data_IF_367825323652
#
_entry.id   IF_367825323652
#
_cell.length_a   1.000
_cell.length_b   1.000
_cell.length_c   1.000
_cell.angle_alpha   90.00
_cell.angle_beta   90.00
_cell.angle_gamma   90.00
#
_symmetry.space_group_name_H-M   'P 1'
#
loop_
_entity.id
_entity.type
_entity.pdbx_description
1 polymer ?
#
# COMPACT_ATOMS: atom_id res chain seq x y z
N UNK A 1 -39.96 48.32 4.09
CA UNK A 1 -40.68 49.73 3.84
C UNK A 1 -41.71 49.11 2.65
N UNK A 2 -42.69 49.27 3.33
CA UNK A 2 -44.13 49.26 3.98
C UNK A 2 -44.82 49.87 2.42
N UNK A 3 -46.11 49.22 2.53
CA UNK A 3 -47.57 50.07 2.71
C UNK A 3 -48.76 48.85 2.03
N UNK A 4 -49.23 48.31 2.21
CA UNK A 4 -50.88 48.27 1.87
C UNK A 4 -51.49 49.81 2.39
N UNK A 5 -52.64 49.92 1.65
CA UNK A 5 -54.01 49.60 2.41
C UNK A 5 -55.53 48.99 1.51
N UNK A 6 -55.72 47.86 2.35
CA UNK A 6 -56.95 47.45 1.79
C UNK A 6 -58.41 48.56 2.14
N UNK A 7 -59.48 48.73 1.56
CA UNK A 7 -60.99 47.75 1.89
C UNK A 7 -62.18 47.84 0.99
N UNK A 8 -62.70 47.34 0.83
CA UNK A 8 -63.61 46.70 2.11
C UNK A 8 -64.88 45.90 1.38
N UNK A 9 -65.84 44.90 2.06
CA UNK A 9 -66.89 44.57 2.18
C UNK A 9 -68.00 45.27 1.30
N UNK A 10 -69.24 44.29 0.69
CA UNK A 10 -69.98 43.50 1.10
C UNK A 10 -71.07 43.18 0.64
N UNK A 11 -71.33 41.87 0.63
CA UNK A 11 -72.74 41.37 0.49
C UNK A 11 -73.72 41.47 -1.16
N UNK A 12 -74.19 39.89 -1.23
CA UNK A 12 -74.93 39.93 -2.49
C UNK A 12 -75.75 38.74 -2.44
N UNK A 13 -76.97 38.07 -1.84
CA UNK A 13 -77.87 37.05 -1.72
C UNK A 13 -78.12 36.70 -2.77
N UNK A 14 -78.52 35.26 -3.55
CA UNK A 14 -79.37 35.05 -4.27
C UNK A 14 -78.60 33.59 -4.70
N UNK A 15 -80.07 32.50 -3.81
CA UNK A 15 -80.22 31.25 -3.91
C UNK A 15 -80.71 30.77 -5.91
N UNK A 16 -79.85 29.39 -5.91
CA UNK A 16 -80.89 28.21 -6.64
C UNK A 16 -80.36 26.96 -7.10
N UNK A 17 -80.74 25.61 -6.76
CA UNK A 17 -80.87 24.78 -7.19
C UNK A 17 -79.26 23.64 -7.06
N UNK A 18 -79.49 22.58 -6.30
CA UNK A 18 -78.96 21.20 -6.48
C UNK A 18 -79.38 20.63 -7.54
N UNK A 19 -78.78 19.18 -8.09
CA UNK A 19 -79.10 18.21 -7.72
C UNK A 19 -78.00 17.46 -7.23
N UNK A 20 -78.21 17.07 -6.05
CA UNK A 20 -77.01 15.52 -5.38
C UNK A 20 -76.94 14.65 -6.50
N UNK A 21 -75.80 14.30 -6.61
CA UNK A 21 -75.33 13.18 -7.66
C UNK A 21 -74.37 12.35 -6.67
N UNK A 22 -74.88 11.63 -5.81
CA UNK A 22 -73.84 10.72 -5.27
C UNK A 22 -72.68 9.81 -5.47
N UNK A 23 -71.80 10.28 -5.20
CA UNK A 23 -70.18 9.68 -6.04
C UNK A 23 -70.46 8.65 -4.91
N UNK A 24 -69.77 7.05 -5.42
CA UNK A 24 -69.91 5.91 -4.20
C UNK A 24 -68.67 6.13 -3.74
N UNK A 25 -68.07 5.76 -2.64
CA UNK A 25 -66.55 6.27 -1.56
C UNK A 25 -65.81 4.93 -2.52
N UNK A 26 -64.80 5.96 -3.13
CA UNK A 26 -63.51 5.44 -3.58
C UNK A 26 -63.39 4.54 -2.42
N UNK A 27 -63.42 3.30 -2.76
CA UNK A 27 -62.20 2.13 -2.05
C UNK A 27 -61.08 2.63 -2.44
N UNK A 28 -60.39 3.58 -1.69
CA UNK A 28 -58.84 3.13 -1.66
C UNK A 28 -58.18 1.74 -0.72
N UNK A 29 -58.24 0.84 -1.15
CA UNK A 29 -57.95 0.14 -0.88
C UNK A 29 -56.47 0.32 0.01
N UNK A 30 -56.99 0.15 0.99
CA UNK A 30 -55.30 0.16 2.36
C UNK A 30 -54.16 -0.68 1.85
N UNK A 31 -54.01 -0.53 0.90
CA UNK A 31 -52.87 -1.80 0.74
C UNK A 31 -51.50 -0.96 1.28
N UNK A 32 -51.41 -2.08 2.64
CA UNK A 32 -50.37 -1.84 3.65
C UNK A 32 -49.26 -1.20 2.80
N UNK A 33 -49.04 0.75 3.47
CA UNK A 33 -48.21 1.35 2.84
C UNK A 33 -46.58 0.56 3.29
N UNK A 34 -45.82 0.31 2.68
CA UNK A 34 -44.85 -0.77 3.15
C UNK A 34 -43.79 0.19 3.60
N UNK A 35 -43.84 1.58 3.94
CA UNK A 35 -42.91 2.54 4.44
C UNK A 35 -42.97 2.34 5.78
N UNK A 36 -44.20 2.33 6.35
CA UNK A 36 -44.74 2.12 7.71
C UNK A 36 -44.00 1.17 8.64
N UNK A 37 -43.93 -0.52 7.64
CA UNK A 37 -42.85 -1.64 8.18
C UNK A 37 -41.49 -1.15 8.52
N UNK A 38 -40.83 0.17 7.96
CA UNK A 38 -39.59 0.49 7.82
C UNK A 38 -39.31 0.54 9.36
N UNK A 39 -38.21 -0.38 10.23
CA UNK A 39 -37.93 -0.40 11.22
C UNK A 39 -37.63 1.15 11.79
N UNK A 40 -37.82 1.80 13.07
CA UNK A 40 -37.49 3.03 13.45
C UNK A 40 -35.70 2.40 13.60
N UNK A 41 -34.65 3.72 13.75
CA UNK A 41 -33.46 3.65 14.25
C UNK A 41 -33.24 3.07 15.42
N UNK A 42 -33.81 3.42 16.75
CA UNK A 42 -33.62 3.06 17.84
C UNK A 42 -34.02 1.02 17.81
N UNK A 43 -34.90 1.14 17.31
CA UNK A 43 -35.11 -0.33 17.33
C UNK A 43 -34.48 -1.40 16.58
N UNK A 44 -33.87 -0.34 15.34
CA UNK A 44 -32.09 -1.37 14.89
C UNK A 44 -31.01 -1.18 15.80
N UNK A 45 -31.07 0.04 16.52
CA UNK A 45 -29.84 -0.51 17.41
C UNK A 45 -30.12 -1.09 18.34
N UNK A 46 -30.89 -1.84 18.74
CA UNK A 46 -31.18 -3.00 19.97
C UNK A 46 -30.89 -4.65 19.24
N UNK A 47 -30.60 -4.48 17.79
CA UNK A 47 -30.17 -5.78 17.06
C UNK A 47 -29.05 -6.09 17.64
N UNK A 48 -28.46 -7.11 18.45
CA UNK A 48 -27.06 -7.33 18.99
C UNK A 48 -26.38 -6.98 18.03
N UNK A 49 -26.11 -7.12 16.39
CA UNK A 49 -25.34 -7.29 15.87
C UNK A 49 -24.83 -5.48 14.91
N UNK A 50 -26.01 -4.75 15.39
CA UNK A 50 -25.83 -3.28 14.85
C UNK A 50 -24.86 -2.87 16.75
N UNK A 51 -25.18 -2.87 17.74
CA UNK A 51 -24.68 -2.51 19.14
C UNK A 51 -23.09 -2.96 19.28
N UNK A 52 -22.97 -4.30 18.45
CA UNK A 52 -21.99 -4.47 18.66
C UNK A 52 -20.84 -3.88 17.71
N UNK A 53 -21.58 -3.73 16.04
CA UNK A 53 -21.07 -2.76 15.73
C UNK A 53 -20.85 -1.21 16.46
N UNK A 54 -21.77 -0.33 16.97
CA UNK A 54 -21.48 0.37 17.65
C UNK A 54 -20.11 0.90 18.76
N UNK A 55 -19.87 -0.51 19.31
CA UNK A 55 -18.78 -0.92 20.27
C UNK A 55 -17.07 -0.33 19.01
N UNK A 56 -17.68 -1.59 18.15
CA UNK A 56 -16.21 -1.32 17.14
C UNK A 56 -16.33 -0.62 16.41
N UNK A 57 -17.13 0.37 15.47
CA UNK A 57 -16.95 1.49 14.81
C UNK A 57 -17.49 3.02 15.06
N UNK A 58 -18.36 3.06 16.05
CA UNK A 58 -18.90 4.22 16.85
C UNK A 58 -19.89 4.21 16.24
N UNK A 59 -20.69 4.85 17.21
CA UNK A 59 -22.06 5.27 16.67
C UNK A 59 -22.85 5.96 15.63
N UNK A 60 -21.77 7.10 15.09
CA UNK A 60 -22.14 8.10 14.19
C UNK A 60 -22.42 7.07 13.13
N UNK A 61 -21.09 5.86 12.97
CA UNK A 61 -21.13 5.08 11.58
C UNK A 61 -22.72 4.20 11.54
N UNK A 62 -22.55 3.91 12.54
CA UNK A 62 -23.52 2.62 12.82
C UNK A 62 -25.02 3.29 12.34
N UNK A 63 -24.98 4.60 12.77
CA UNK A 63 -26.38 5.46 12.41
C UNK A 63 -26.77 5.54 10.83
N UNK A 64 -25.32 6.06 10.41
CA UNK A 64 -25.52 6.83 9.32
C UNK A 64 -25.57 5.17 8.19
N UNK A 65 -25.03 4.28 8.39
CA UNK A 65 -25.49 3.12 7.72
C UNK A 65 -26.90 3.00 8.14
N UNK A 66 -27.38 2.98 9.11
CA UNK A 66 -28.88 2.48 9.60
C UNK A 66 -29.69 3.72 8.19
N UNK A 67 -29.73 4.72 8.49
CA UNK A 67 -30.44 6.32 7.83
C UNK A 67 -29.79 5.61 6.77
N UNK A 68 -28.91 5.47 5.83
CA UNK A 68 -28.68 5.33 4.31
C UNK A 68 -29.78 3.56 4.18
N UNK A 69 -29.86 2.19 4.61
CA UNK A 69 -30.05 1.32 4.48
C UNK A 69 -32.06 1.96 4.40
N UNK A 70 -32.39 2.67 5.53
CA UNK A 70 -33.84 2.86 5.50
C UNK A 70 -34.19 4.12 4.60
N UNK A 71 -33.27 5.08 3.85
CA UNK A 71 -33.88 5.51 2.70
C UNK A 71 -33.95 4.89 1.33
N UNK A 72 -33.10 3.94 1.28
CA UNK A 72 -33.22 2.89 0.11
C UNK A 72 -34.24 1.99 0.52
N UNK A 73 -35.22 1.88 1.18
CA UNK A 73 -36.45 1.31 1.57
C UNK A 73 -37.52 2.32 1.56
N UNK A 74 -37.50 3.80 1.51
CA UNK A 74 -38.55 4.64 1.49
C UNK A 74 -38.37 4.70 0.20
N UNK A 75 -37.23 4.68 -0.70
CA UNK A 75 -37.23 4.72 -1.69
C UNK A 75 -37.81 3.84 -2.94
N UNK A 76 -37.86 2.91 -2.46
CA UNK A 76 -38.47 1.34 -2.89
C UNK A 76 -37.06 0.00 -3.36
N UNK A 77 -36.13 0.65 -3.04
CA UNK A 77 -34.68 -0.06 -3.79
C UNK A 77 -34.48 -0.81 -3.00
N UNK A 78 -34.87 -1.30 -1.76
CA UNK A 78 -35.29 -2.48 -0.82
C UNK A 78 -36.51 -3.10 -0.04
N UNK A 79 -37.03 -4.03 0.13
CA UNK A 79 -38.03 -4.18 0.70
C UNK A 79 -37.75 -3.76 2.47
N UNK A 80 -38.52 -3.25 3.35
CA UNK A 80 -38.43 -3.45 4.61
C UNK A 80 -37.64 -4.14 5.46
N UNK A 81 -37.99 -5.16 5.33
CA UNK A 81 -37.55 -6.15 6.10
C UNK A 81 -35.76 -6.45 5.93
N UNK A 82 -35.26 -6.06 4.89
CA UNK A 82 -34.03 -6.14 4.56
C UNK A 82 -33.26 -4.66 5.30
N UNK A 83 -34.07 -4.09 5.67
CA UNK A 83 -33.05 -2.76 6.59
C UNK A 83 -32.18 -3.33 7.84
N UNK A 84 -32.31 -4.09 7.88
CA UNK A 84 -30.87 -4.55 9.36
C UNK A 84 -30.08 -5.06 8.60
N UNK A 85 -30.55 -6.11 7.82
CA UNK A 85 -29.28 -6.70 6.92
C UNK A 85 -28.53 -5.79 5.96
N UNK A 86 -29.21 -5.16 5.19
CA UNK A 86 -28.65 -3.65 4.50
C UNK A 86 -27.76 -2.72 4.78
N UNK A 87 -28.20 -2.40 6.27
CA UNK A 87 -27.47 -1.75 7.40
C UNK A 87 -26.21 -2.47 7.60
N UNK A 88 -26.12 -3.54 8.21
CA UNK A 88 -25.15 -4.22 7.95
C UNK A 88 -24.19 -4.44 7.13
N UNK A 89 -24.62 -4.56 5.99
CA UNK A 89 -23.95 -4.93 4.67
C UNK A 89 -22.80 -3.73 4.35
N UNK A 90 -23.66 -2.52 5.17
CA UNK A 90 -23.40 -1.21 4.43
C UNK A 90 -22.08 -1.06 5.88
N UNK A 91 -21.41 -1.69 6.63
CA UNK A 91 -20.63 -1.36 7.58
C UNK A 91 -19.48 -1.70 6.89
N UNK A 92 -18.31 -0.64 7.31
CA UNK A 92 -16.95 -1.26 7.56
C UNK A 92 -16.65 -2.42 8.08
N UNK A 93 -15.78 -3.14 8.03
CA UNK A 93 -15.14 -4.38 8.69
C UNK A 93 -14.17 -3.10 10.13
N UNK A 94 -13.65 -2.32 9.82
CA UNK A 94 -13.11 -1.38 10.42
C UNK A 94 -13.50 -0.12 10.96
N UNK A 95 -12.73 0.98 11.32
CA UNK A 95 -13.11 1.92 11.68
C UNK A 95 -12.36 2.63 11.18
N UNK A 96 -11.10 2.04 10.10
CA UNK A 96 -10.53 2.67 9.15
C UNK A 96 -11.87 2.52 7.76
N UNK A 97 -11.33 3.51 6.72
CA UNK A 97 -11.70 4.21 5.48
C UNK A 97 -11.10 3.16 4.30
N UNK A 98 -9.84 1.97 4.59
CA UNK A 98 -8.74 1.90 3.99
C UNK A 98 -9.43 0.20 3.66
N UNK A 99 -9.66 -0.64 2.89
CA UNK A 99 -10.01 -1.62 2.33
C UNK A 99 -9.09 -2.56 2.16
N UNK A 100 -9.10 -4.22 3.12
CA UNK A 100 -8.11 -5.15 2.64
C UNK A 100 -8.07 -5.62 0.91
N UNK A 101 -7.55 -5.88 0.29
CA UNK A 101 -7.46 -5.88 -1.05
C UNK A 101 -6.70 -7.52 -1.46
N UNK A 102 -7.38 -8.38 -2.37
CA UNK A 102 -6.44 -9.25 -2.64
C UNK A 102 -5.45 -8.93 -3.81
N UNK A 103 -4.63 -9.24 -3.81
CA UNK A 103 -3.19 -9.14 -4.84
C UNK A 103 -3.22 -10.17 -5.71
N UNK A 104 -3.82 -10.47 -6.88
CA UNK A 104 -3.75 -11.43 -7.66
C UNK A 104 -3.18 -10.78 -9.24
N UNK A 105 -2.43 -9.53 -9.06
CA UNK A 105 -1.89 -9.13 -10.44
C UNK A 105 -1.14 -9.60 -11.06
N UNK A 106 -0.02 -10.01 -10.06
CA UNK A 106 1.07 -10.81 -10.34
C UNK A 106 2.32 -9.83 -10.31
N UNK A 107 2.32 -8.71 -9.49
CA UNK A 107 3.01 -7.83 -9.52
C UNK A 107 3.37 -7.96 -8.01
N UNK A 108 4.24 -8.45 -7.38
CA UNK A 108 4.41 -8.80 -5.53
C UNK A 108 4.47 -7.43 -4.59
N UNK A 109 5.30 -6.66 -5.49
CA UNK A 109 5.37 -5.05 -4.81
C UNK A 109 4.38 -3.97 -5.56
N UNK A 110 3.42 -4.22 -5.48
CA UNK A 110 2.35 -2.84 -5.72
C UNK A 110 2.31 -2.06 -5.17
N UNK A 111 2.91 -0.68 -6.22
CA UNK A 111 2.64 0.62 -5.09
C UNK A 111 1.44 1.15 -4.63
N UNK A 112 0.68 0.74 -5.25
CA UNK A 112 -0.75 1.58 -4.93
C UNK A 112 -1.48 0.51 -4.33
N UNK A 113 -0.86 -0.74 -4.33
CA UNK A 113 -1.95 -1.87 -3.10
C UNK A 113 -1.13 -1.83 -1.71
N UNK A 114 -0.01 -1.05 -1.67
CA UNK A 114 0.29 -0.63 -0.16
C UNK A 114 1.74 -1.25 0.13
N UNK A 115 2.71 -1.90 -1.83
CA UNK A 115 3.84 -2.48 -1.39
C UNK A 115 3.76 -3.69 -0.54
N UNK A 116 4.95 -3.76 0.31
CA UNK A 116 5.03 -5.53 0.85
C UNK A 116 3.49 -5.37 2.05
N UNK A 117 3.76 -6.85 1.87
CA UNK A 117 2.32 -7.28 3.04
C UNK A 117 3.22 -7.87 4.34
N UNK A 118 3.34 -7.24 5.48
CA UNK A 118 3.71 -7.78 6.71
C UNK A 118 3.13 -9.41 6.88
N UNK A 119 4.03 -10.22 7.37
CA UNK A 119 3.87 -11.33 7.46
C UNK A 119 3.00 -11.84 9.17
N UNK A 120 2.31 -12.86 9.36
CA UNK A 120 1.44 -12.92 10.69
C UNK A 120 2.31 -12.51 11.51
N UNK A 121 3.72 -12.90 12.02
CA UNK A 121 4.28 -12.42 12.90
C UNK A 121 4.54 -10.99 13.13
N UNK A 122 5.03 -9.98 12.32
CA UNK A 122 4.93 -8.98 12.09
C UNK A 122 3.41 -8.21 12.42
N UNK A 123 2.62 -8.69 11.82
CA UNK A 123 1.14 -8.44 12.19
C UNK A 123 0.93 -8.26 13.77
N UNK A 124 1.20 -9.25 14.34
CA UNK A 124 0.89 -9.43 15.73
C UNK A 124 1.87 -8.37 16.36
N UNK A 125 3.39 -8.35 16.25
CA UNK A 125 4.00 -7.27 16.46
C UNK A 125 3.49 -6.10 16.70
N UNK A 126 2.91 -5.45 15.56
CA UNK A 126 2.18 -4.00 15.45
C UNK A 126 0.93 -4.50 16.55
N UNK A 127 0.40 -5.17 16.55
CA UNK A 127 -0.78 -5.39 17.34
C UNK A 127 -0.65 -5.24 19.12
N UNK A 128 0.68 -6.07 19.24
CA UNK A 128 0.99 -5.80 20.70
C UNK A 128 1.71 -4.36 20.94
N UNK A 129 2.93 -4.03 20.19
CA UNK A 129 2.67 -2.39 19.88
C UNK A 129 2.11 -1.23 19.61
N UNK A 130 0.60 -1.63 19.86
CA UNK A 130 -0.59 -0.80 20.02
C UNK A 130 -0.85 -0.18 21.01
N UNK A 131 -0.08 -0.57 22.47
CA UNK A 131 -0.36 -0.96 23.35
C UNK A 131 0.86 0.02 24.25
N UNK A 132 0.95 0.10 25.40
CA UNK A 132 2.18 0.85 25.90
C UNK A 132 3.44 -0.27 25.46
N UNK A 133 4.69 -0.09 25.46
CA UNK A 133 5.74 -0.68 25.23
C UNK A 133 7.20 0.18 26.14
N UNK A 134 8.13 -1.04 26.00
CA UNK A 134 9.53 -0.31 26.18
C UNK A 134 10.20 -0.03 25.03
N UNK A 135 9.66 0.44 24.29
CA UNK A 135 10.56 1.17 22.80
C UNK A 135 11.47 1.90 23.35
N UNK A 136 11.80 3.06 24.58
CA UNK A 136 12.44 3.98 24.56
C UNK A 136 12.95 3.39 26.22
N UNK A 137 12.63 2.38 27.00
CA UNK A 137 13.09 2.10 28.27
C UNK A 137 13.70 0.83 28.58
N UNK A 138 14.63 0.95 29.44
CA UNK A 138 14.82 -0.20 29.75
C UNK A 138 14.38 -0.98 31.12
N UNK A 139 13.72 -2.08 31.09
CA UNK A 139 12.78 -2.73 32.15
C UNK A 139 13.51 -3.29 33.19
N UNK A 140 14.96 -3.39 33.31
CA UNK A 140 15.48 -3.95 34.12
C UNK A 140 15.86 -2.78 35.01
N UNK A 141 16.06 -1.72 34.32
CA UNK A 141 16.42 -0.49 35.14
C UNK A 141 16.43 0.62 35.79
N UNK A 142 14.81 0.54 35.07
CA UNK A 142 13.92 1.83 34.72
C UNK A 142 14.32 2.89 34.05
N UNK A 143 15.63 3.25 33.18
CA UNK A 143 15.75 4.22 33.15
C UNK A 143 15.86 4.21 31.41
N UNK A 144 15.99 5.72 30.37
CA UNK A 144 15.45 5.84 29.30
C UNK A 144 16.61 4.67 28.53
N UNK A 145 16.23 3.92 27.56
CA UNK A 145 16.95 3.38 26.56
C UNK A 145 17.41 4.03 25.26
N UNK A 146 18.07 3.31 24.13
CA UNK A 146 18.10 3.92 22.87
C UNK A 146 16.71 3.32 22.20
N UNK A 147 16.18 3.93 21.52
CA UNK A 147 14.79 3.91 21.34
C UNK A 147 14.91 2.65 19.99
N UNK A 148 14.65 1.67 19.73
CA UNK A 148 14.21 0.50 18.95
C UNK A 148 15.59 -0.23 19.28
N UNK A 149 16.30 -0.76 20.22
CA UNK A 149 17.42 -0.92 20.00
C UNK A 149 17.49 -2.46 19.20
N UNK A 150 16.44 -3.04 19.95
CA UNK A 150 16.46 -4.59 19.25
C UNK A 150 16.60 -4.48 17.74
N UNK A 151 15.34 -3.97 17.10
CA UNK A 151 15.41 -3.79 15.73
C UNK A 151 16.88 -3.40 15.38
N UNK A 152 17.51 -2.42 15.76
CA UNK A 152 19.08 -2.26 15.39
C UNK A 152 20.00 -3.04 14.88
N UNK A 153 19.71 -3.83 16.43
CA UNK A 153 20.92 -4.97 16.44
C UNK A 153 20.28 -6.20 15.46
N UNK A 154 18.91 -6.31 15.05
CA UNK A 154 18.16 -7.43 14.28
C UNK A 154 18.88 -7.06 12.83
N UNK A 155 19.02 -5.47 13.03
CA UNK A 155 19.25 -5.07 11.13
C UNK A 155 20.89 -5.18 11.21
N UNK A 156 21.97 -5.51 11.95
CA UNK A 156 23.26 -5.20 12.33
C UNK A 156 23.09 -6.48 11.89
N UNK A 157 22.73 -7.53 12.16
CA UNK A 157 22.89 -9.24 12.34
C UNK A 157 22.33 -9.58 10.92
N UNK A 158 21.58 -8.75 10.71
CA UNK A 158 21.44 -8.95 8.43
C UNK A 158 22.09 -8.26 7.74
N UNK A 159 22.96 -7.03 8.29
CA UNK A 159 23.72 -6.75 7.41
C UNK A 159 25.29 -6.78 8.18
N UNK A 160 26.47 -7.88 8.08
CA UNK A 160 27.50 -7.91 9.25
C UNK A 160 28.48 -6.98 8.67
N UNK A 161 28.82 -6.33 7.49
CA UNK A 161 29.41 -4.83 7.06
C UNK A 161 29.04 -3.91 7.63
N UNK A 162 27.90 -3.90 8.15
CA UNK A 162 27.83 -2.30 8.76
C UNK A 162 27.95 -2.55 9.92
N UNK A 163 28.82 -1.39 10.48
CA UNK A 163 29.32 -0.91 11.47
C UNK A 163 28.32 -0.78 12.67
N UNK A 164 27.11 0.15 12.02
CA UNK A 164 26.27 0.85 12.74
C UNK A 164 25.04 0.37 11.92
N UNK A 165 23.86 0.69 12.24
CA UNK A 165 22.55 0.97 11.80
C UNK A 165 21.68 1.92 12.31
N UNK A 166 20.80 2.87 11.76
CA UNK A 166 19.64 3.50 12.07
C UNK A 166 18.39 3.53 10.92
N UNK A 167 17.48 3.98 11.73
CA UNK A 167 16.12 4.24 11.07
C UNK A 167 15.63 5.09 11.35
N UNK A 168 14.97 5.94 9.73
CA UNK A 168 14.09 6.87 9.93
C UNK A 168 12.70 6.62 8.76
N UNK A 169 11.51 7.40 8.72
CA UNK A 169 10.48 7.33 8.51
C UNK A 169 10.40 6.49 7.35
N UNK A 170 10.80 6.91 6.12
CA UNK A 170 11.07 6.26 4.64
C UNK A 170 12.46 6.22 3.97
N UNK A 171 12.59 5.92 2.75
CA UNK A 171 13.65 5.65 1.77
C UNK A 171 14.31 7.58 1.76
N UNK A 172 13.46 7.92 1.49
CA UNK A 172 13.63 9.36 1.13
C UNK A 172 13.90 10.12 2.36
N UNK A 173 13.55 10.14 3.12
CA UNK A 173 14.08 10.65 4.54
C UNK A 173 15.40 9.76 5.16
N UNK A 174 15.93 8.98 4.75
CA UNK A 174 17.38 8.48 4.69
C UNK A 174 18.24 9.69 3.89
N UNK A 175 17.94 9.46 2.76
CA UNK A 175 18.82 10.56 1.62
C UNK A 175 18.65 11.65 2.42
N UNK A 176 17.13 12.71 2.40
CA UNK A 176 17.28 13.77 3.58
C UNK A 176 18.23 13.73 4.36
N UNK A 177 18.34 13.07 5.20
CA UNK A 177 18.94 13.30 6.43
C UNK A 177 20.67 13.03 6.29
N UNK A 178 21.21 12.51 5.40
CA UNK A 178 22.27 11.84 4.68
C UNK A 178 22.84 13.66 4.19
N UNK A 179 21.82 13.99 2.97
CA UNK A 179 22.40 15.14 2.17
C UNK A 179 22.15 16.45 3.30
N UNK A 180 21.49 16.74 4.41
CA UNK A 180 21.38 17.74 4.84
C UNK A 180 22.56 17.81 5.97
N UNK A 181 23.11 16.36 6.73
CA UNK A 181 23.77 16.53 7.36
C UNK A 181 25.21 16.43 6.94
N UNK A 182 25.49 15.73 5.53
CA UNK A 182 26.72 16.02 5.08
C UNK A 182 26.83 16.53 3.89
N UNK A 183 25.79 17.45 3.31
CA UNK A 183 26.08 17.99 1.81
C UNK A 183 25.18 19.45 1.84
N UNK A 184 24.56 19.72 3.39
CA UNK A 184 24.35 21.16 3.47
C UNK A 184 25.52 21.92 2.87
N UNK A 185 24.84 22.99 1.67
CA UNK A 185 26.28 24.11 1.48
C UNK A 185 27.22 23.62 0.65
N UNK A 186 27.39 22.76 0.21
CA UNK A 186 28.42 21.14 -0.30
C UNK A 186 27.58 20.70 -1.67
N UNK A 187 28.71 20.20 -2.30
CA UNK A 187 28.21 19.49 -3.65
C UNK A 187 27.80 17.74 -3.55
N UNK A 188 27.24 17.10 -4.17
CA UNK A 188 27.06 16.01 -4.42
C UNK A 188 26.90 15.40 -5.83
N UNK A 189 28.03 14.90 -5.73
CA UNK A 189 28.60 14.19 -7.32
C UNK A 189 28.28 12.98 -7.49
N UNK A 190 26.67 13.00 -8.74
CA UNK A 190 26.12 12.23 -8.95
C UNK A 190 25.90 11.55 -10.78
N UNK A 191 26.09 10.56 -10.73
CA UNK A 191 25.63 10.02 -12.37
C UNK A 191 24.52 10.85 -12.85
N UNK A 192 24.57 11.30 -13.95
CA UNK A 192 23.35 11.77 -14.77
C UNK A 192 22.34 10.33 -15.23
N UNK A 193 22.78 9.76 -15.45
CA UNK A 193 22.32 8.10 -15.38
C UNK A 193 21.25 7.79 -14.27
N UNK A 194 21.52 8.30 -13.59
CA UNK A 194 21.38 8.08 -11.79
C UNK A 194 20.20 8.92 -11.71
N UNK A 195 19.47 9.69 -11.93
CA UNK A 195 18.73 10.84 -11.83
C UNK A 195 17.30 10.13 -11.67
N UNK A 196 17.04 9.50 -10.81
CA UNK A 196 15.74 9.48 -10.86
C UNK A 196 14.45 10.06 -10.77
N UNK A 197 13.20 9.77 -11.50
CA UNK A 197 11.58 10.34 -11.10
C UNK A 197 11.18 8.49 -10.75
N UNK A 198 10.45 8.65 -9.39
CA UNK A 198 9.55 7.04 -8.51
C UNK A 198 8.25 7.97 -8.37
N UNK A 199 7.38 6.91 -8.84
CA UNK A 199 6.09 6.87 -8.65
C UNK A 199 5.89 8.24 -9.34
N UNK A 200 4.54 8.93 -8.57
CA UNK A 200 3.74 9.80 -9.03
C UNK A 200 4.45 11.68 -9.09
N UNK A 201 5.71 11.40 -9.98
CA UNK A 201 6.35 12.80 -9.69
C UNK A 201 7.23 13.13 -8.85
N UNK A 202 7.54 12.24 -8.22
CA UNK A 202 8.99 12.13 -6.74
C UNK A 202 10.13 12.28 -7.38
N UNK A 203 10.91 13.80 -7.76
CA UNK A 203 12.58 13.56 -8.26
C UNK A 203 13.51 13.86 -7.40
N UNK A 204 14.31 12.86 -7.63
CA UNK A 204 15.59 12.60 -6.46
C UNK A 204 16.10 13.96 -6.50
N UNK A 205 16.43 14.83 -7.53
CA UNK A 205 17.43 15.80 -7.99
C UNK A 205 16.45 17.25 -6.59
N UNK A 206 14.89 17.22 -6.90
CA UNK A 206 14.34 18.43 -6.72
C UNK A 206 14.84 18.19 -4.84
N UNK A 207 14.59 16.68 -4.78
CA UNK A 207 14.38 16.58 -2.52
C UNK A 207 15.99 16.84 -2.18
N UNK A 208 17.36 16.56 -3.01
CA UNK A 208 18.33 16.75 -2.73
C UNK A 208 18.72 18.46 -2.56
N UNK A 209 18.21 18.98 -3.80
CA UNK A 209 18.48 20.54 -3.58
C UNK A 209 17.54 20.67 -2.91
N UNK A 210 16.62 20.50 -2.21
CA UNK A 210 15.63 21.28 -1.35
C UNK A 210 16.56 20.98 0.26
N UNK A 211 17.33 20.29 0.60
CA UNK A 211 18.22 20.00 1.56
C UNK A 211 19.37 21.21 1.84
N UNK A 212 19.47 21.90 0.84
CA UNK A 212 20.69 23.03 0.37
C UNK A 212 21.88 22.53 -0.33
N UNK A 213 21.59 21.63 -0.67
CA UNK A 213 22.76 21.14 -1.44
C UNK A 213 22.92 21.11 -2.86
N UNK A 214 23.76 21.59 -3.36
CA UNK A 214 24.29 21.51 -4.60
C UNK A 214 24.57 19.85 -5.64
N UNK A 215 23.63 19.72 -6.44
CA UNK A 215 24.25 18.83 -7.45
C UNK A 215 25.28 18.52 -8.13
N UNK A 216 26.29 18.05 -8.57
CA UNK A 216 27.50 17.98 -9.14
C UNK A 216 27.30 16.98 -10.24
N UNK A 217 26.54 17.35 -11.48
CA UNK A 217 26.35 16.14 -12.08
C UNK A 217 27.39 15.53 -13.41
N UNK A 218 27.60 14.07 -13.48
CA UNK A 218 28.95 13.62 -14.03
C UNK A 218 28.56 12.51 -14.99
N UNK A 219 29.53 12.22 -16.00
CA UNK A 219 29.18 11.37 -16.83
C UNK A 219 28.08 11.87 -17.83
N UNK A 220 27.49 11.26 -18.97
CA UNK A 220 26.11 10.93 -19.37
C UNK A 220 25.26 10.04 -19.25
N UNK A 221 24.20 10.00 -19.76
CA UNK A 221 22.97 9.71 -18.98
C UNK A 221 23.16 7.86 -19.23
N UNK A 222 23.84 7.30 -20.09
CA UNK A 222 24.27 5.64 -20.32
C UNK A 222 25.63 5.43 -19.95
N UNK A 223 26.38 6.19 -20.11
CA UNK A 223 27.84 6.02 -19.69
C UNK A 223 28.16 7.30 -18.60
N UNK A 224 28.83 6.47 -17.25
CA UNK A 224 29.87 7.03 -16.19
C UNK A 224 30.53 6.23 -16.02
N UNK A 225 31.95 7.14 -16.18
CA UNK A 225 33.48 6.14 -15.64
C UNK A 225 33.85 6.98 -14.53
N UNK A 226 34.80 6.01 -13.76
CA UNK A 226 35.29 6.35 -12.35
C UNK A 226 35.84 7.73 -12.80
N UNK A 227 36.33 8.67 -14.15
CA UNK A 227 37.26 9.51 -14.09
C UNK A 227 36.32 10.41 -14.27
N UNK A 228 34.91 10.34 -14.56
CA UNK A 228 34.15 11.72 -14.54
C UNK A 228 33.59 12.29 -13.25
N UNK A 229 33.67 10.91 -12.11
CA UNK A 229 33.83 11.49 -10.79
C UNK A 229 35.12 12.01 -10.48
N UNK A 230 36.34 11.52 -10.60
CA UNK A 230 37.33 12.04 -10.09
C UNK A 230 37.78 13.32 -10.32
N UNK A 231 37.45 13.82 -11.58
CA UNK A 231 37.25 14.71 -12.25
C UNK A 231 36.64 16.19 -11.28
N UNK A 232 35.26 15.65 -11.01
CA UNK A 232 34.46 16.58 -10.48
C UNK A 232 34.50 16.47 -8.63
N UNK A 233 34.95 15.81 -8.11
CA UNK A 233 35.48 15.34 -6.24
C UNK A 233 36.61 16.86 -6.43
N UNK A 234 36.39 17.70 -5.19
CA UNK A 234 36.63 18.79 -4.68
C UNK A 234 36.93 18.84 -3.16
N UNK A 235 37.18 20.26 -2.56
CA UNK A 235 37.10 20.44 -1.26
C UNK A 235 35.48 20.72 -1.37
N UNK A 236 35.18 21.22 -1.56
CA UNK A 236 33.75 21.63 -1.35
C UNK A 236 32.67 20.18 -1.93
N UNK A 237 32.80 19.10 -1.85
CA UNK A 237 31.98 17.73 -2.20
C UNK A 237 31.47 17.11 -0.68
N UNK A 238 30.73 17.19 -0.48
CA UNK A 238 29.85 16.46 1.13
C UNK A 238 30.29 14.81 0.35
N UNK A 239 29.74 14.26 -0.78
CA UNK A 239 29.98 13.21 -1.10
C UNK A 239 29.54 12.52 -2.52
N UNK A 240 29.94 11.58 -2.67
CA UNK A 240 29.48 10.91 -4.29
C UNK A 240 28.37 10.12 -3.66
N UNK A 241 26.93 10.27 -4.75
CA UNK A 241 25.92 9.36 -4.63
C UNK A 241 26.07 8.86 -5.44
N UNK A 242 25.71 7.43 -5.21
CA UNK A 242 25.33 6.00 -6.37
C UNK A 242 23.96 5.94 -6.06
N UNK A 243 23.01 5.20 -7.06
CA UNK A 243 21.85 5.50 -6.63
C UNK A 243 21.07 4.31 -7.57
N UNK A 244 20.51 3.60 -7.29
CA UNK A 244 20.34 2.47 -8.08
C UNK A 244 18.83 2.97 -8.68
N UNK A 245 18.78 2.47 -10.35
CA UNK A 245 17.55 2.54 -10.83
C UNK A 245 16.54 1.36 -10.64
N UNK A 246 15.95 1.63 -9.79
CA UNK A 246 15.17 0.73 -8.79
C UNK A 246 13.69 0.39 -9.87
N UNK A 247 13.17 1.25 -10.84
CA UNK A 247 12.09 1.22 -11.21
C UNK A 247 12.23 1.58 -12.88
N UNK A 248 13.27 1.49 -13.45
CA UNK A 248 13.59 1.27 -14.83
C UNK A 248 15.03 1.15 -15.19
N UNK A 249 15.36 0.05 -16.60
CA UNK A 249 16.24 0.05 -17.00
C UNK A 249 17.05 0.46 -17.73
N UNK A 250 18.35 0.96 -18.20
CA UNK A 250 18.89 1.66 -19.50
C UNK A 250 19.77 0.60 -19.94
N UNK A 251 19.24 -0.35 -21.50
CA UNK A 251 19.58 -1.29 -22.29
C UNK A 251 20.44 -0.60 -23.38
N UNK A 252 21.36 -1.56 -24.00
CA UNK A 252 22.26 -1.21 -25.04
C UNK A 252 23.82 -0.91 -25.36
N UNK A 253 24.62 0.31 -25.15
CA UNK A 253 25.75 0.59 -24.85
C UNK A 253 25.62 1.51 -23.59
N UNK A 254 25.87 0.92 -22.35
CA UNK A 254 25.68 0.97 -21.21
C UNK A 254 27.14 0.99 -20.29
N UNK A 255 27.34 1.79 -19.31
CA UNK A 255 28.55 1.64 -18.29
C UNK A 255 28.20 2.50 -17.08
N UNK A 256 28.21 1.99 -15.94
CA UNK A 256 28.28 2.45 -14.46
C UNK A 256 29.37 2.55 -14.29
N UNK A 257 29.78 3.14 -12.87
CA UNK A 257 30.71 2.77 -11.92
C UNK A 257 30.72 1.94 -11.33
N UNK A 258 31.36 1.03 -10.89
CA UNK A 258 31.18 0.04 -9.90
C UNK A 258 31.41 0.93 -8.20
N UNK A 259 31.10 0.27 -6.91
CA UNK A 259 31.66 1.35 -5.93
C UNK A 259 32.71 1.04 -5.60
N UNK A 260 33.47 0.02 -5.84
CA UNK A 260 35.15 -0.47 -5.57
C UNK A 260 35.33 0.96 -6.24
N UNK A 261 35.42 1.15 -7.61
CA UNK A 261 36.08 2.03 -8.39
C UNK A 261 35.87 3.32 -7.85
N UNK A 262 34.71 3.75 -7.41
CA UNK A 262 34.65 5.34 -6.28
C UNK A 262 35.13 5.24 -5.07
N UNK A 263 36.20 4.46 -4.43
CA UNK A 263 36.54 4.28 -3.16
C UNK A 263 37.84 5.16 -3.94
N UNK A 264 38.18 5.31 -2.75
CA UNK A 264 39.19 6.38 -2.84
C UNK A 264 39.53 7.76 -3.14
N UNK A 265 38.20 8.55 -3.90
CA UNK A 265 38.23 9.93 -4.15
C UNK A 265 38.40 10.62 -3.27
N UNK A 266 38.67 10.20 -1.78
CA UNK A 266 39.21 11.51 -0.78
C UNK A 266 37.60 11.26 0.00
N UNK A 267 36.35 10.93 -0.83
CA UNK A 267 35.17 11.47 0.24
C UNK A 267 34.33 10.69 0.24
N UNK A 268 32.94 10.34 1.61
CA UNK A 268 32.36 9.30 1.37
C UNK A 268 31.40 9.08 0.16
N UNK A 269 31.53 7.19 -0.23
CA UNK A 269 30.47 6.89 -0.75
C UNK A 269 29.45 6.33 -0.58
N UNK A 270 27.95 7.37 -1.25
CA UNK A 270 26.98 7.13 0.31
C UNK A 270 26.17 5.90 -1.64
N UNK A 271 25.14 4.79 -1.06
CA UNK A 271 24.58 4.35 -2.06
C UNK A 271 23.36 3.93 -1.99
N UNK A 272 22.06 4.66 -2.51
CA UNK A 272 21.22 4.21 -2.21
C UNK A 272 20.76 3.09 -3.45
N UNK A 273 20.62 1.84 -2.75
CA UNK A 273 19.99 0.75 -3.41
C UNK A 273 19.02 0.76 -3.37
N UNK A 274 17.83 2.00 -2.60
CA UNK A 274 16.77 1.52 -2.60
C UNK A 274 15.50 0.57 -2.47
N UNK A 275 15.98 -1.09 -2.83
CA UNK A 275 15.25 -1.84 -2.63
C UNK A 275 15.16 -2.74 -1.34
N UNK A 276 15.93 -1.87 -0.73
CA UNK A 276 15.50 -3.23 0.72
C UNK A 276 16.45 -4.11 1.25
N UNK A 277 17.04 -4.93 -0.45
CA UNK A 277 17.59 -6.10 0.06
C UNK A 277 19.32 -5.89 1.13
N UNK A 278 19.19 -6.98 1.94
CA UNK A 278 20.37 -6.82 3.05
C UNK A 278 21.27 -7.42 2.63
N UNK A 279 21.01 -8.89 1.88
CA UNK A 279 22.21 -9.32 1.68
C UNK A 279 21.98 -10.06 0.18
N UNK A 280 22.68 -10.66 -0.60
CA UNK A 280 22.31 -11.26 -1.67
C UNK A 280 21.17 -12.34 -2.29
N UNK A 281 20.25 -12.23 -3.15
CA UNK A 281 19.25 -12.81 -3.39
C UNK A 281 19.34 -14.23 -4.77
N UNK A 282 19.39 -14.99 -4.54
CA UNK A 282 19.63 -16.02 -5.68
C UNK A 282 18.47 -15.83 -6.87
N UNK A 283 17.38 -15.41 -6.42
CA UNK A 283 16.65 -15.32 -7.51
C UNK A 283 16.46 -13.69 -8.07
N UNK A 284 17.22 -12.89 -7.55
CA UNK A 284 17.79 -11.59 -7.81
C UNK A 284 19.24 -11.06 -7.39
N UNK A 285 20.15 -12.03 -9.01
CA UNK A 285 21.69 -11.82 -8.74
C UNK A 285 22.16 -10.29 -9.18
N UNK A 286 20.90 -9.91 -9.91
CA UNK A 286 21.66 -8.21 -10.81
C UNK A 286 21.20 -7.39 -9.65
N UNK A 287 20.37 -7.66 -8.70
CA UNK A 287 19.78 -6.64 -7.43
C UNK A 287 20.73 -6.31 -6.62
N UNK A 288 21.11 -4.84 -6.65
CA UNK A 288 22.16 -4.34 -5.34
C UNK A 288 21.51 -4.62 -4.14
N UNK A 289 22.56 -5.70 -2.98
CA UNK A 289 22.01 -5.41 -1.49
C UNK A 289 23.07 -4.90 -0.81
N UNK A 290 22.99 -4.36 0.39
CA UNK A 290 23.71 -3.55 1.48
C UNK A 290 24.95 -3.92 1.79
N UNK A 291 24.92 -5.50 1.92
CA UNK A 291 25.69 -5.78 2.57
C UNK A 291 27.12 -6.31 1.80
N UNK A 292 26.65 -6.42 0.16
CA UNK A 292 27.42 -6.63 -0.90
C UNK A 292 28.42 -4.70 -1.16
N UNK A 293 27.52 -4.28 -0.93
CA UNK A 293 27.62 -2.42 -1.24
C UNK A 293 28.74 -2.18 -0.32
N UNK A 294 28.12 -2.37 0.97
CA UNK A 294 29.52 -1.96 2.07
C UNK A 294 30.65 -2.88 1.85
N UNK A 295 30.70 -3.88 1.99
CA UNK A 295 32.07 -4.72 1.54
C UNK A 295 32.88 -4.22 0.60
N UNK A 296 32.21 -3.76 -0.58
CA UNK A 296 32.69 -3.03 -2.07
C UNK A 296 33.41 -1.65 -1.91
N UNK A 297 33.30 -1.00 -0.10
CA UNK A 297 33.55 0.10 0.57
C UNK A 297 32.64 1.26 0.43
N UNK A 298 31.36 1.12 0.53
CA UNK A 298 30.21 2.09 0.29
C UNK A 298 30.87 2.63 1.77
N UNK A 299 30.50 3.88 2.32
CA UNK A 299 30.81 4.25 3.72
C UNK A 299 29.44 4.51 4.17
N UNK A 300 27.85 4.43 3.60
CA UNK A 300 26.96 4.43 3.80
C UNK A 300 26.21 3.85 2.54
N UNK A 301 24.57 3.04 2.93
CA UNK A 301 24.25 2.39 2.37
C UNK A 301 22.53 3.26 2.57
N UNK A 302 21.88 3.49 1.73
CA UNK A 302 20.23 3.82 2.32
C UNK A 302 19.64 2.87 1.38
N UNK A 303 18.55 2.63 1.86
CA UNK A 303 17.53 1.69 1.48
C UNK A 303 16.07 1.67 2.00
N UNK A 304 14.89 1.10 1.60
CA UNK A 304 13.30 1.28 2.12
C UNK A 304 13.13 -0.18 2.57
N UNK A 305 12.48 0.27 3.74
CA UNK A 305 12.14 -1.63 4.39
C UNK A 305 10.88 -2.05 3.83
N UNK A 306 9.96 -1.25 3.28
CA UNK A 306 8.76 -1.95 2.66
C UNK A 306 8.53 -2.47 1.12
N UNK A 307 9.75 -3.14 0.49
CA UNK A 307 9.86 -3.38 -0.67
C UNK A 307 10.42 -4.38 -0.92
N UNK A 308 11.43 -5.14 -0.83
CA UNK A 308 11.91 -6.47 -0.75
C UNK A 308 13.17 -7.01 0.13
N UNK A 309 12.80 -6.25 1.53
CA UNK A 309 13.33 -6.84 2.59
C UNK A 309 11.62 -7.43 3.28
N UNK A 310 10.33 -7.23 2.75
CA UNK A 310 9.34 -7.19 2.91
C UNK A 310 8.49 -7.15 4.40
N UNK A 311 9.05 -5.70 4.51
CA UNK A 311 8.86 -5.16 6.53
C UNK A 311 7.76 -4.32 5.86
N UNK A 312 7.85 -3.49 7.68
CA UNK A 312 7.05 -1.67 7.27
C UNK A 312 8.00 -0.62 6.43
N UNK A 313 6.90 0.60 5.98
CA UNK A 313 7.63 1.70 5.16
C UNK A 313 8.70 2.13 6.47
N UNK A 314 9.86 2.44 6.29
CA UNK A 314 11.08 2.85 6.73
C UNK A 314 12.29 2.93 6.38
N UNK A 315 13.33 4.14 6.13
CA UNK A 315 14.49 4.27 5.68
C UNK A 315 15.87 3.62 6.31
N UNK A 316 15.95 2.61 5.93
CA UNK A 316 17.08 2.26 6.41
C UNK A 316 18.57 2.91 6.19
N UNK A 317 19.25 2.89 7.50
CA UNK A 317 20.92 3.59 7.09
C UNK A 317 21.68 2.72 7.63
N UNK A 318 22.76 2.27 6.79
CA UNK A 318 23.39 1.07 6.90
C UNK A 318 24.69 1.63 6.49
N UNK A 319 25.91 1.33 7.61
CA UNK A 319 27.50 1.63 7.05
C UNK A 319 28.17 2.02 8.27
N UNK A 320 29.37 2.97 8.09
CA UNK A 320 30.30 3.44 8.74
C UNK A 320 29.69 3.84 10.57
N UNK A 321 30.20 3.85 11.61
CA UNK A 321 29.78 3.87 12.80
C UNK A 321 29.57 5.43 13.25
N UNK A 322 30.71 5.97 12.59
CA UNK A 322 31.30 7.77 12.83
C UNK A 322 29.80 8.32 11.94
N UNK A 323 29.53 7.73 10.88
CA UNK A 323 28.53 8.37 9.91
C UNK A 323 27.14 8.00 10.55
N UNK A 324 26.82 6.81 10.62
CA UNK A 324 25.61 6.78 11.29
C UNK A 324 24.96 7.51 12.41
N UNK A 325 26.06 7.14 13.45
CA UNK A 325 26.20 8.46 14.95
C UNK A 325 26.25 9.36 14.57
N UNK A 326 26.76 9.99 13.56
CA UNK A 326 26.49 11.36 13.06
C UNK A 326 25.06 11.69 12.68
N UNK A 327 24.33 10.96 11.54
CA UNK A 327 22.91 11.72 11.37
C UNK A 327 22.19 10.92 12.40
N UNK A 328 22.11 9.52 13.34
CA UNK A 328 21.13 9.38 14.16
C UNK A 328 21.37 10.75 15.85
N UNK A 329 22.52 11.61 15.56
CA UNK A 329 22.82 12.53 16.11
C UNK A 329 22.02 14.22 15.78
N UNK A 330 21.87 14.25 14.23
CA UNK A 330 21.50 15.05 13.77
C UNK A 330 19.90 16.15 14.36
N UNK A 331 19.82 17.23 14.33
CA UNK A 331 18.66 17.34 14.81
C UNK A 331 16.86 17.16 14.09
N UNK A 332 17.66 17.04 12.64
CA UNK A 332 16.52 16.43 11.61
C UNK A 332 16.14 14.88 12.17
N UNK A 333 16.60 14.57 12.02
CA UNK A 333 16.36 12.78 12.54
C UNK A 333 15.45 12.58 13.57
N UNK A 334 15.45 13.22 14.58
CA UNK A 334 14.18 13.85 15.53
C UNK A 334 12.92 14.34 14.95
N UNK A 335 12.50 15.20 14.03
CA UNK A 335 11.53 14.91 12.84
C UNK A 335 10.74 13.92 11.77
N UNK A 336 12.34 13.07 11.25
CA UNK A 336 12.31 11.98 10.38
C UNK A 336 12.10 10.68 11.17
N UNK A 337 12.07 10.53 12.76
CA UNK A 337 11.79 9.55 13.57
C UNK A 337 10.68 8.46 13.05
N UNK A 338 11.25 7.65 13.56
CA UNK A 338 9.93 6.30 13.06
C UNK A 338 9.19 5.85 14.23
N UNK A 339 8.32 5.71 14.23
CA UNK A 339 7.24 4.96 15.35
C UNK A 339 7.15 3.88 15.51
N UNK A 340 6.66 3.80 17.31
CA UNK A 340 6.94 2.48 17.50
C UNK A 340 5.87 1.43 17.00
N UNK A 341 5.43 1.37 16.06
CA UNK A 341 4.20 0.08 15.59
C UNK A 341 5.10 -0.19 14.52
N UNK A 342 5.93 0.69 13.63
CA UNK A 342 6.82 -0.03 12.60
C UNK A 342 8.12 -0.59 12.99
N UNK A 343 8.57 -0.16 13.95
CA UNK A 343 10.30 -0.62 14.86
C UNK A 343 9.35 -2.30 15.05
N UNK A 344 8.56 -2.42 15.89
CA UNK A 344 8.03 -3.52 16.18
C UNK A 344 7.71 -4.46 14.78
N UNK A 345 7.27 -3.91 14.08
CA UNK A 345 6.82 -4.58 12.65
C UNK A 345 8.55 -5.07 11.80
N UNK A 346 9.37 -3.74 11.78
CA UNK A 346 10.32 -4.38 11.20
C UNK A 346 11.64 -5.44 12.54
N UNK A 347 11.57 -5.22 13.49
CA UNK A 347 12.12 -6.03 13.73
C UNK A 347 11.76 -7.73 14.10
N UNK A 348 10.39 -8.14 13.97
CA UNK A 348 9.36 -9.27 13.82
C UNK A 348 10.38 -9.34 11.95
N UNK A 349 10.29 -8.93 11.29
CA UNK A 349 10.58 -8.92 9.59
C UNK A 349 12.07 -9.47 9.72
N UNK A 350 12.75 -8.77 10.39
CA UNK A 350 14.31 -9.36 10.17
C UNK A 350 14.27 -10.62 11.30
N UNK A 351 13.87 -11.13 12.32
CA UNK A 351 13.81 -11.95 13.42
C UNK A 351 12.99 -13.46 12.92
N UNK A 352 11.51 -12.81 12.37
CA UNK A 352 10.43 -13.71 12.49
C UNK A 352 11.13 -14.91 10.99
N UNK A 353 9.62 -15.35 10.95
CA UNK A 353 9.61 -16.30 10.10
C UNK A 353 10.01 -15.28 8.19
N UNK A 354 10.02 -15.99 7.19
CA UNK A 354 10.18 -15.57 5.94
C UNK A 354 8.89 -14.52 5.72
N UNK A 355 9.17 -13.87 5.22
CA UNK A 355 8.16 -12.68 4.91
C UNK A 355 7.21 -13.03 3.74
N UNK A 356 5.98 -12.66 3.55
CA UNK A 356 5.16 -13.07 2.11
C UNK A 356 5.96 -12.44 1.20
N UNK A 357 6.60 -11.37 0.86
CA UNK A 357 7.74 -10.85 -0.34
C UNK A 357 8.97 -12.08 -0.35
N UNK A 358 9.38 -12.56 0.61
CA UNK A 358 10.15 -13.27 0.37
C UNK A 358 10.04 -15.24 -0.38
N UNK A 359 8.73 -15.53 0.43
CA UNK A 359 7.63 -16.85 -0.17
C UNK A 359 7.17 -16.34 -1.18
N UNK A 360 7.03 -14.87 -1.72
CA UNK A 360 6.53 -14.94 -3.15
C UNK A 360 7.68 -14.84 -4.24
N UNK A 361 9.12 -14.41 -4.18
CA UNK A 361 9.85 -14.51 -4.57
C UNK A 361 10.65 -16.02 -5.06
N UNK A 362 10.39 -16.76 -3.96
CA UNK A 362 10.84 -18.57 -4.13
C UNK A 362 9.66 -19.06 -4.27
N UNK A 363 8.71 -18.52 -4.81
CA UNK A 363 7.13 -19.60 -5.03
C UNK A 363 7.49 -20.26 -6.06
N UNK A 364 7.37 -21.70 -5.47
CA UNK A 364 7.72 -23.01 -6.64
C UNK A 364 6.44 -22.87 -7.90
N UNK A 365 6.60 -22.65 -8.95
CA UNK A 365 5.72 -22.64 -10.32
C UNK A 365 4.83 -23.62 -10.35
N UNK A 366 5.54 -24.82 -10.53
CA UNK A 366 4.70 -26.35 -10.34
C UNK A 366 3.36 -26.31 -9.17
N UNK A 367 3.43 -26.16 -8.33
CA UNK A 367 2.58 -25.54 -7.05
C UNK A 367 1.51 -24.47 -7.17
N UNK A 368 2.67 -23.51 -8.12
CA UNK A 368 1.24 -22.51 -8.39
C UNK A 368 0.26 -22.78 -9.23
N UNK A 369 1.18 -24.09 -10.45
CA UNK A 369 -0.09 -24.12 -11.46
C UNK A 369 -1.11 -25.17 -11.08
N UNK A 370 -0.43 -26.59 -10.02
CA UNK A 370 -1.17 -27.01 -9.10
C UNK A 370 -1.91 -26.81 -8.70
N UNK A 371 -2.37 -25.60 -7.99
CA UNK A 371 -3.35 -24.76 -7.22
C UNK A 371 -4.22 -24.05 -7.99
N UNK A 372 -3.75 -23.36 -9.17
CA UNK A 372 -4.69 -22.71 -10.21
C UNK A 372 -5.40 -23.46 -10.56
N UNK A 373 -4.99 -25.07 -11.38
CA UNK A 373 -5.40 -26.20 -12.02
C UNK A 373 -6.55 -26.48 -10.98
N UNK A 374 -6.77 -26.66 -9.49
CA UNK A 374 -7.32 -26.99 -8.69
C UNK A 374 -8.78 -25.83 -8.49
N UNK A 375 -8.25 -24.51 -8.35
CA UNK A 375 -8.83 -23.51 -8.43
C UNK A 375 -9.70 -23.07 -9.51
N UNK A 376 -9.69 -23.30 -10.55
CA UNK A 376 -10.14 -23.74 -11.76
C UNK A 376 -11.09 -24.44 -11.72
N UNK A 377 -10.56 -25.83 -11.85
CA UNK A 377 -11.48 -26.90 -11.49
C UNK A 377 -12.85 -26.76 -10.79
N UNK A 378 -12.65 -26.19 -9.39
CA UNK A 378 -13.87 -25.92 -9.01
C UNK A 378 -15.06 -25.07 -8.97
N UNK A 379 -14.40 -23.77 -9.37
CA UNK A 379 -15.07 -22.55 -10.29
C UNK A 379 -15.60 -22.79 -11.80
N UNK A 380 -14.87 -23.67 -12.39
CA UNK A 380 -15.69 -24.47 -13.51
C UNK A 380 -16.56 -25.22 -13.34
N UNK A 381 -16.71 -25.72 -12.01
CA UNK A 381 -17.71 -27.10 -11.81
C UNK A 381 -19.01 -26.00 -11.75
N UNK A 382 -19.05 -24.61 -11.09
CA UNK A 382 -19.57 -23.61 -10.29
C UNK A 382 -20.75 -23.41 -12.00
N UNK A 383 -20.07 -23.30 -12.83
CA UNK A 383 -20.43 -22.50 -14.44
C UNK A 383 -19.41 -21.18 -14.79
N UNK A 384 -18.39 -21.09 -13.89
CA UNK A 384 -17.97 -20.25 -14.19
C UNK A 384 -17.01 -20.50 -15.63
N UNK A 385 -16.71 -19.42 -16.73
CA UNK A 385 -15.69 -19.64 -17.62
C UNK A 385 -14.26 -19.38 -16.72
N UNK A 386 -13.54 -20.29 -16.91
CA UNK A 386 -12.43 -19.96 -15.83
C UNK A 386 -11.45 -21.06 -16.49
N UNK A 387 -10.47 -21.17 -16.78
CA UNK A 387 -9.18 -21.67 -17.15
C UNK A 387 -8.01 -21.27 -16.17
N UNK A 388 -7.12 -22.54 -15.54
CA UNK A 388 -5.58 -21.93 -15.60
C UNK A 388 -4.78 -22.14 -16.45
N UNK A 389 -3.83 -21.05 -16.26
CA UNK A 389 -2.95 -20.36 -17.30
C UNK A 389 -1.17 -20.23 -16.77
N UNK A 390 -0.21 -20.46 -17.43
CA UNK A 390 0.87 -19.98 -17.12
C UNK A 390 1.23 -18.75 -17.22
N UNK A 391 1.27 -18.00 -16.27
CA UNK A 391 1.91 -16.48 -16.11
C UNK A 391 3.13 -16.24 -16.09
N UNK A 392 3.52 -14.86 -16.05
CA UNK A 392 4.89 -14.15 -15.93
C UNK A 392 4.45 -13.62 -14.82
N UNK A 393 4.87 -13.34 -13.38
CA UNK A 393 4.98 -11.95 -12.58
C UNK A 393 5.71 -11.29 -12.44
N UNK A 394 6.24 -10.26 -12.13
CA UNK A 394 7.34 -8.91 -11.58
C UNK A 394 7.05 -9.04 -10.36
N UNK A 395 8.59 -8.39 -10.12
CA UNK A 395 8.66 -8.52 -8.54
C UNK A 395 7.84 -6.80 -8.24
N UNK A 396 7.85 -5.78 -9.21
CA UNK A 396 6.42 -4.39 -8.93
C UNK A 396 7.76 -3.00 -8.49
N UNK A 397 7.05 -2.22 -8.36
CA UNK A 397 7.94 -0.75 -8.47
C UNK A 397 8.92 -0.80 -6.87
N UNK A 398 9.62 -1.36 -6.28
CA UNK A 398 10.41 -1.55 -4.98
C UNK A 398 11.95 -2.31 -5.60
N UNK A 399 11.64 -2.80 -6.61
CA UNK A 399 13.45 -2.78 -7.00
C UNK A 399 13.64 -4.36 -8.10
N UNK A 400 14.55 -4.75 -8.80
CA UNK A 400 14.81 -5.72 -9.64
C UNK A 400 13.52 -5.45 -10.94
N UNK A 401 13.71 -4.10 -11.61
CA UNK A 401 12.77 -3.46 -12.48
C UNK A 401 13.21 -4.82 -14.04
N UNK A 402 11.54 -4.82 -14.77
CA UNK A 402 12.00 -6.31 -15.60
C UNK A 402 12.53 -7.84 -15.14
N UNK A 403 13.06 -8.27 -13.75
CA UNK A 403 12.74 -9.50 -13.50
C UNK A 403 11.49 -10.07 -13.75
N UNK A 404 11.51 -11.11 -14.80
CA UNK A 404 10.32 -11.92 -14.63
C UNK A 404 10.44 -13.10 -13.62
N UNK A 405 8.74 -13.32 -13.15
CA UNK A 405 8.82 -15.07 -11.97
C UNK A 405 8.20 -15.63 -12.80
N UNK A 406 8.57 -16.92 -13.10
CA UNK A 406 7.74 -18.06 -13.33
C UNK A 406 6.54 -17.82 -12.61
N UNK A 407 4.71 -18.13 -13.14
CA UNK A 407 4.02 -18.09 -12.12
C UNK A 407 2.88 -19.38 -12.86
N UNK A 408 1.84 -18.72 -12.07
CA UNK A 408 0.30 -19.35 -12.53
C UNK A 408 -0.68 -18.38 -12.08
N UNK A 409 -1.67 -18.13 -13.22
CA UNK A 409 -2.98 -17.71 -13.09
C UNK A 409 -4.43 -18.34 -13.52
N UNK A 410 -5.47 -17.46 -12.69
CA UNK A 410 -6.87 -18.08 -12.82
C UNK A 410 -7.11 -17.03 -14.14
N UNK A 411 -7.81 -17.45 -15.48
CA UNK A 411 -8.07 -16.73 -16.71
C UNK A 411 -9.91 -16.57 -16.86
N UNK A 412 -9.94 -15.09 -16.54
CA UNK A 412 -11.87 -15.07 -16.67
C UNK A 412 -11.95 -14.22 -17.56
N UNK A 413 -12.98 -13.98 -18.08
CA UNK A 413 -13.66 -12.69 -18.60
C UNK A 413 -13.02 -11.77 -18.64
N UNK A 414 -12.86 -10.71 -19.36
CA UNK A 414 -12.51 -9.47 -18.97
C UNK A 414 -13.68 -8.65 -18.24
N UNK A 415 -15.00 -8.79 -17.81
CA UNK A 415 -15.87 -8.51 -16.73
C UNK A 415 -15.53 -8.61 -15.69
N UNK A 416 -14.77 -9.50 -15.10
CA UNK A 416 -14.68 -10.29 -13.85
C UNK A 416 -13.48 -8.88 -13.08
N UNK A 417 -12.79 -8.08 -14.17
CA UNK A 417 -12.03 -7.28 -13.77
C UNK A 417 -12.75 -5.80 -12.61
N UNK A 418 -13.60 -5.80 -13.30
CA UNK A 418 -14.29 -4.51 -12.50
C UNK A 418 -14.97 -4.88 -11.25
N UNK A 419 -15.98 -6.61 -11.87
CA UNK A 419 -16.91 -6.89 -10.67
C UNK A 419 -16.21 -7.24 -9.56
N UNK A 420 -14.54 -7.54 -10.01
CA UNK A 420 -13.70 -8.49 -8.26
C UNK A 420 -13.43 -7.18 -7.71
N UNK A 421 -13.13 -5.95 -8.48
CA UNK A 421 -12.62 -5.01 -7.51
C UNK A 421 -13.96 -4.01 -6.59
N UNK A 422 -14.81 -4.12 -6.95
CA UNK A 422 -16.33 -3.52 -5.99
C UNK A 422 -16.99 -4.32 -5.63
N UNK A 423 -16.32 -6.13 -5.59
CA UNK A 423 -17.66 -6.63 -4.83
C UNK A 423 -17.39 -6.67 -3.24
N UNK A 424 -17.28 -7.61 -2.52
CA UNK A 424 -17.39 -7.72 -1.12
C UNK A 424 -15.94 -7.61 -0.64
N UNK A 425 -15.59 -8.51 -1.27
CA UNK A 425 -13.90 -9.09 -1.16
C UNK A 425 -12.90 -8.22 -2.55
N UNK A 426 -12.25 -7.33 -2.72
CA UNK A 426 -11.71 -6.90 -3.53
C UNK A 426 -10.73 -7.47 -4.03
N UNK A 427 -10.68 -8.22 -5.04
CA UNK A 427 -9.53 -8.34 -5.79
C UNK A 427 -9.11 -7.63 -6.57
N UNK A 428 -7.91 -7.63 -7.42
CA UNK A 428 -7.38 -6.94 -8.53
C UNK A 428 -6.28 -7.81 -9.04
N UNK A 429 -7.21 -8.22 -10.39
CA UNK A 429 -6.07 -9.06 -11.24
C UNK A 429 -5.42 -8.12 -12.49
N UNK A 430 -5.14 -8.34 -13.29
CA UNK A 430 -4.74 -8.01 -14.33
C UNK A 430 -5.56 -7.62 -15.81
N UNK A 431 -5.75 -6.97 -17.10
CA UNK A 431 -6.31 -7.30 -18.20
C UNK A 431 -5.30 -7.44 -19.20
N UNK A 432 -5.27 -9.51 -19.45
CA UNK A 432 -4.00 -9.54 -20.84
C UNK A 432 -5.08 -10.47 -21.98
N UNK A 433 -4.89 -9.55 -23.05
CA UNK A 433 -5.57 -10.24 -24.25
C UNK A 433 -6.85 -10.58 -24.39
N UNK A 434 -7.57 -9.22 -23.53
CA UNK A 434 -9.41 -9.38 -23.07
C UNK A 434 -9.82 -10.57 -22.44
N UNK A 435 -8.87 -10.65 -21.43
CA UNK A 435 -9.38 -11.35 -20.06
C UNK A 435 -8.55 -10.82 -19.17
N UNK A 436 -9.61 -11.15 -17.74
CA UNK A 436 -8.98 -11.16 -16.68
C UNK A 436 -7.62 -12.26 -15.98
N UNK A 437 -7.08 -11.82 -15.32
CA UNK A 437 -6.18 -12.85 -15.03
C UNK A 437 -5.49 -12.37 -13.63
N UNK A 438 -6.03 -13.68 -12.88
CA UNK A 438 -5.50 -13.36 -11.49
C UNK A 438 -4.41 -14.38 -11.24
N UNK A 439 -3.05 -13.92 -11.05
CA UNK A 439 -2.11 -14.50 -11.11
C UNK A 439 -1.70 -14.76 -9.29
N UNK A 440 -1.42 -16.03 -8.90
CA UNK A 440 -1.42 -16.81 -7.84
C UNK A 440 -0.18 -16.22 -6.86
N UNK A 441 0.92 -15.89 -7.39
CA UNK A 441 2.13 -15.93 -7.05
C UNK A 441 2.50 -15.16 -5.57
N UNK A 442 1.29 -13.87 -5.79
CA UNK A 442 1.02 -12.73 -4.60
C UNK A 442 -0.20 -13.45 -3.90
N UNK A 443 -0.93 -14.50 -4.01
CA UNK A 443 -1.67 -14.62 -3.46
C UNK A 443 -1.11 -15.57 -2.43
N UNK A 444 -1.00 -15.59 -0.83
CA UNK A 444 -0.87 -16.40 0.13
C UNK A 444 -2.18 -18.05 -0.16
N UNK A 445 -1.68 -19.35 -0.12
CA UNK A 445 -2.41 -20.34 -0.32
C UNK A 445 -3.38 -20.69 0.64
N UNK A 446 -3.73 -19.62 2.00
CA UNK A 446 -4.70 -19.49 3.06
C UNK A 446 -5.82 -18.26 2.18
N UNK A 447 -5.52 -17.85 1.53
CA UNK A 447 -6.63 -17.03 0.71
C UNK A 447 -7.32 -17.71 -0.87
N UNK A 448 -7.14 -18.69 -0.79
CA UNK A 448 -7.51 -19.82 -1.72
C UNK A 448 -9.00 -19.81 -1.99
N UNK A 449 -9.44 -20.32 -0.88
CA UNK A 449 -10.54 -19.79 -0.87
C UNK A 449 -11.55 -18.74 -0.71
N UNK A 450 -11.04 -17.78 -0.64
CA UNK A 450 -11.82 -16.23 -0.45
C UNK A 450 -11.49 -15.91 -1.56
N UNK A 451 -10.25 -16.12 -2.43
CA UNK A 451 -10.28 -15.76 -3.69
C UNK A 451 -11.67 -16.43 -4.91
N UNK A 452 -12.41 -17.73 -4.14
CA UNK A 452 -12.81 -18.71 -5.16
C UNK A 452 -14.41 -17.96 -4.94
N UNK A 453 -14.66 -17.90 -3.59
CA UNK A 453 -15.84 -16.96 -3.18
C UNK A 453 -16.04 -15.71 -3.59
N UNK A 454 -14.45 -14.44 -4.03
CA UNK A 454 -14.82 -13.03 -4.33
C UNK A 454 -15.15 -13.65 -6.03
N UNK A 455 -14.36 -14.62 -6.81
CA UNK A 455 -14.97 -14.69 -7.93
C UNK A 455 -16.39 -15.17 -8.24
N UNK A 456 -16.97 -16.61 -7.30
CA UNK A 456 -18.81 -16.81 -7.26
C UNK A 456 -19.37 -15.46 -6.93
N UNK A 457 -18.93 -14.79 -6.02
CA UNK A 457 -19.86 -13.60 -6.22
C UNK A 457 -19.82 -12.09 -7.29
N UNK A 458 -18.55 -12.43 -7.79
CA UNK A 458 -18.29 -11.18 -8.55
C UNK A 458 -19.34 -11.28 -10.05
N UNK A 459 -20.42 -12.22 -10.20
CA UNK A 459 -20.91 -12.76 -11.74
C UNK A 459 -21.21 -11.33 -12.29
N UNK A 460 -20.44 -10.90 -13.48
CA UNK A 460 -20.88 -10.03 -14.02
C UNK A 460 -21.93 -9.78 -14.74
N UNK A 461 -22.87 -8.69 -14.22
CA UNK A 461 -24.07 -8.52 -15.43
C UNK A 461 -24.07 -9.13 -16.32
N UNK A 462 -25.17 -10.46 -16.89
CA UNK A 462 -25.23 -10.82 -18.47
C UNK A 462 -24.85 -9.43 -19.37
N UNK A 463 -24.09 -9.13 -20.45
CA UNK A 463 -24.46 -8.27 -21.04
C UNK A 463 -25.51 -8.67 -22.08
N UNK A 464 -26.52 -7.65 -22.17
CA UNK A 464 -27.58 -7.94 -23.31
C UNK A 464 -27.52 -8.54 -24.46
N UNK A 465 -27.69 -9.44 -25.08
CA UNK A 465 -27.77 -10.17 -26.19
C UNK A 465 -29.07 -9.21 -26.54
N UNK A 466 -28.55 -8.05 -27.86
CA UNK A 466 -28.99 -7.24 -28.38
C UNK A 466 -29.67 -8.70 -29.40
N UNK A 467 -30.63 -9.27 -29.63
CA UNK A 467 -31.05 -9.87 -30.55
C UNK A 467 -31.15 -8.80 -31.60
#
# INVERSE_FOLDING_TARGET
MEQRPVPGRAAGNGTRGAPVTTDPPRQRDAADDARRRIPRTDALLLDPRLAEAVERLGAHRVKAAVRQAQERARSGGIPPEQVPQTALDLLPGTASGLRPVLNATGVLLHTNLGRAPLSAAARRAVQEAAGCTDVELDLATGVRARRGRSALAALRAGVPAAGAAHVVNNGAAALVLAATAFAAGKEIVVSRGEMVEIGDGFRLPDLLVSTGARLREVGTTNRTAPADYAAAVGPDTGFVLKVHPSNFRITGFTRSAEVAELTGLGVPVVVDIGSGLLAPHPALPEEPDADTQLRAGAALVTASGDKLLGGPQCGLLLGREDLVSALARHPLARALRVDKLTLAALEATLTGPPTPTALALTADPDRLRARADRLAAALAADGIDVRAVESAATVGGGGAPGVTLPSAALSLPEPYAAALRTGRVPVVGRLEAGRCLLDLRAVPPEDDDRLAEAVRSARPAAEGREE
#
